data_IF_751592688305
#
_entry.id   IF_751592688305
#
_cell.length_a   1.000
_cell.length_b   1.000
_cell.length_c   1.000
_cell.angle_alpha   90.00
_cell.angle_beta   90.00
_cell.angle_gamma   90.00
#
_symmetry.space_group_name_H-M   'P 1'
#
loop_
_entity.id
_entity.type
_entity.pdbx_description
1 polymer ?
#
# COMPACT_ATOMS: atom_id res chain seq x y z
N UNK A 1 -16.03 -49.05 50.65
CA UNK A 1 -16.72 -47.73 50.60
C UNK A 1 -15.91 -46.97 49.71
N UNK A 2 -15.91 -47.33 48.51
CA UNK A 2 -14.88 -46.91 47.30
C UNK A 2 -15.46 -45.43 46.81
N UNK A 3 -15.67 -44.81 47.52
CA UNK A 3 -15.89 -43.03 46.74
C UNK A 3 -15.37 -43.17 45.41
N UNK A 4 -15.56 -43.41 44.04
CA UNK A 4 -14.85 -43.63 42.58
C UNK A 4 -15.52 -42.00 42.81
N UNK A 5 -14.71 -40.75 43.19
CA UNK A 5 -14.55 -39.51 42.86
C UNK A 5 -14.95 -39.67 40.90
N UNK A 6 -16.32 -39.55 40.72
CA UNK A 6 -16.68 -39.42 39.55
C UNK A 6 -16.31 -37.87 38.97
N UNK A 7 -15.07 -37.21 38.82
CA UNK A 7 -14.77 -35.99 38.37
C UNK A 7 -15.83 -35.84 37.02
N UNK A 8 -16.84 -35.00 37.12
CA UNK A 8 -17.77 -34.75 35.99
C UNK A 8 -16.53 -33.91 35.28
N UNK A 9 -16.24 -34.22 33.85
CA UNK A 9 -15.88 -34.19 32.92
C UNK A 9 -16.29 -32.93 32.79
N UNK A 10 -16.17 -31.54 32.80
CA UNK A 10 -16.69 -30.50 32.18
C UNK A 10 -16.24 -30.58 30.92
N UNK A 11 -16.97 -31.25 29.71
CA UNK A 11 -16.93 -30.90 28.60
C UNK A 11 -17.63 -29.78 28.33
N UNK A 12 -16.45 -28.53 27.68
CA UNK A 12 -17.14 -27.22 27.21
C UNK A 12 -17.27 -27.51 26.35
N UNK A 13 -19.08 -27.71 25.58
CA UNK A 13 -18.92 -27.71 24.36
C UNK A 13 -18.39 -26.21 23.89
N UNK A 14 -17.48 -26.25 22.79
CA UNK A 14 -16.66 -25.29 22.09
C UNK A 14 -17.68 -24.86 20.92
N UNK A 15 -18.85 -23.70 21.50
CA UNK A 15 -19.70 -22.80 20.94
C UNK A 15 -18.89 -23.21 19.32
N UNK A 16 -19.32 -23.30 18.26
CA UNK A 16 -18.80 -23.19 16.75
C UNK A 16 -18.19 -21.84 16.34
N UNK A 17 -17.23 -21.69 16.40
CA UNK A 17 -16.34 -20.42 16.14
C UNK A 17 -17.16 -19.46 14.95
N UNK A 18 -18.45 -18.89 15.08
CA UNK A 18 -19.32 -17.94 14.34
C UNK A 18 -18.58 -17.25 12.96
N UNK A 19 -17.31 -16.62 13.42
CA UNK A 19 -16.97 -15.54 12.68
C UNK A 19 -16.05 -16.28 12.06
N UNK A 20 -15.73 -17.82 11.91
CA UNK A 20 -14.72 -17.96 10.75
C UNK A 20 -15.56 -18.41 9.39
N UNK A 21 -16.80 -18.43 9.57
CA UNK A 21 -17.84 -18.40 8.59
C UNK A 21 -17.54 -16.89 7.68
N UNK A 22 -17.16 -15.79 8.34
CA UNK A 22 -17.25 -14.60 8.25
C UNK A 22 -16.40 -14.33 7.23
N UNK A 23 -15.03 -14.37 7.50
CA UNK A 23 -13.78 -14.82 6.86
C UNK A 23 -13.73 -15.18 5.72
N UNK A 24 -14.21 -16.59 6.08
CA UNK A 24 -14.17 -17.22 4.56
C UNK A 24 -15.26 -17.00 3.67
N UNK A 25 -16.44 -16.17 3.84
CA UNK A 25 -17.16 -15.24 2.90
C UNK A 25 -16.51 -13.81 2.40
N UNK A 26 -15.68 -13.62 3.31
CA UNK A 26 -15.10 -12.16 2.56
C UNK A 26 -13.43 -12.59 2.14
N UNK A 27 -12.60 -13.36 2.59
CA UNK A 27 -12.19 -13.94 1.48
C UNK A 27 -12.14 -14.33 0.20
N UNK A 28 -13.39 -15.32 -0.33
CA UNK A 28 -13.84 -15.37 -1.37
C UNK A 28 -14.44 -14.05 -2.21
N UNK A 29 -14.80 -13.12 -1.84
CA UNK A 29 -15.50 -12.31 -2.23
C UNK A 29 -13.76 -11.09 -2.26
N UNK A 30 -13.12 -11.04 -1.50
CA UNK A 30 -11.57 -10.58 -1.90
C UNK A 30 -11.08 -11.06 -3.06
N UNK A 31 -10.71 -12.37 -3.09
CA UNK A 31 -10.03 -12.60 -3.92
C UNK A 31 -10.43 -12.92 -5.17
N UNK A 32 -11.96 -12.75 -5.04
CA UNK A 32 -12.42 -12.91 -6.96
C UNK A 32 -12.06 -11.55 -7.51
N UNK A 33 -12.52 -10.21 -7.05
CA UNK A 33 -11.96 -9.04 -7.04
C UNK A 33 -10.11 -8.52 -7.47
N UNK A 34 -9.59 -9.61 -6.79
CA UNK A 34 -7.81 -9.21 -6.59
C UNK A 34 -7.81 -10.25 -7.74
N UNK A 35 -8.24 -11.25 -8.46
CA UNK A 35 -7.93 -11.91 -9.19
C UNK A 35 -8.83 -11.38 -10.96
N UNK A 36 -9.79 -10.39 -10.49
CA UNK A 36 -10.38 -9.50 -11.87
C UNK A 36 -9.42 -8.63 -11.98
N UNK A 37 -8.85 -8.00 -10.85
CA UNK A 37 -8.02 -7.14 -11.02
C UNK A 37 -6.43 -7.30 -11.81
N UNK A 38 -5.85 -7.77 -11.38
CA UNK A 38 -4.94 -8.94 -12.15
C UNK A 38 -5.14 -9.27 -13.82
N UNK A 39 -5.98 -9.96 -13.53
CA UNK A 39 -6.78 -10.04 -14.99
C UNK A 39 -6.73 -8.99 -16.11
N UNK A 40 -7.44 -8.24 -15.54
CA UNK A 40 -7.74 -6.88 -16.36
C UNK A 40 -5.88 -6.34 -16.13
N UNK A 41 -5.29 -6.05 -15.49
CA UNK A 41 -3.92 -5.71 -15.78
C UNK A 41 -2.74 -6.26 -16.63
N UNK A 42 -3.31 -7.65 -16.43
CA UNK A 42 -2.39 -8.47 -17.40
C UNK A 42 -2.87 -8.58 -18.95
N UNK A 43 -4.60 -8.19 -19.43
CA UNK A 43 -5.05 -8.07 -20.32
C UNK A 43 -4.89 -6.18 -21.27
N UNK A 44 -4.56 -5.46 -20.38
CA UNK A 44 -4.04 -4.73 -20.61
C UNK A 44 -2.45 -4.22 -21.06
N UNK A 45 -2.15 -5.18 -20.59
CA UNK A 45 -0.67 -5.87 -20.75
C UNK A 45 -0.25 -6.38 -22.21
N UNK A 46 -1.36 -7.56 -22.92
CA UNK A 46 -1.39 -8.06 -23.95
C UNK A 46 -1.79 -8.02 -25.27
N UNK A 47 -2.72 -6.91 -24.43
CA UNK A 47 -3.28 -5.77 -26.24
C UNK A 47 -2.76 -4.72 -25.95
N UNK A 48 -2.64 -4.38 -27.39
CA UNK A 48 -2.55 -2.21 -27.43
C UNK A 48 -3.98 -1.65 -27.28
N UNK A 49 -3.97 -0.89 -26.04
CA UNK A 49 -5.32 -0.13 -25.97
C UNK A 49 -5.05 1.13 -26.17
N UNK A 50 -5.74 1.40 -27.10
CA UNK A 50 -5.83 3.40 -26.49
C UNK A 50 -5.42 4.26 -25.06
N UNK A 51 -4.31 5.39 -25.58
CA UNK A 51 -3.62 5.86 -24.08
C UNK A 51 -5.08 5.93 -23.28
N UNK A 52 -6.27 6.35 -23.51
CA UNK A 52 -6.78 7.32 -23.05
C UNK A 52 -7.60 6.37 -21.43
N UNK A 53 -8.05 4.67 -22.35
CA UNK A 53 -8.58 3.73 -21.69
C UNK A 53 -7.51 3.18 -21.08
N UNK A 54 -6.13 3.26 -21.22
CA UNK A 54 -5.00 2.71 -20.58
C UNK A 54 -5.06 3.21 -19.07
N UNK A 55 -5.06 5.14 -18.92
CA UNK A 55 -5.22 5.83 -18.07
C UNK A 55 -6.51 5.23 -17.28
N UNK A 56 -7.38 5.57 -17.69
CA UNK A 56 -8.49 5.08 -17.23
C UNK A 56 -9.10 3.81 -15.98
N UNK A 57 -8.46 2.57 -17.12
CA UNK A 57 -8.30 1.34 -16.42
C UNK A 57 -7.47 1.27 -14.90
N UNK A 58 -6.29 2.18 -15.24
CA UNK A 58 -5.49 2.03 -14.09
C UNK A 58 -5.90 2.53 -13.09
N UNK A 59 -6.55 3.53 -13.29
CA UNK A 59 -7.39 4.67 -12.75
C UNK A 59 -8.44 3.38 -11.58
N UNK A 60 -9.16 3.03 -12.62
CA UNK A 60 -10.33 1.62 -11.64
C UNK A 60 -9.59 0.52 -11.04
N UNK A 61 -7.91 0.06 -11.47
CA UNK A 61 -7.43 -0.59 -10.57
C UNK A 61 -6.94 -0.32 -9.26
N UNK A 62 -6.87 1.07 -9.27
CA UNK A 62 -6.26 1.70 -8.11
C UNK A 62 -7.26 2.08 -7.27
N UNK A 63 -8.03 2.37 -7.35
CA UNK A 63 -9.81 2.39 -6.68
C UNK A 63 -10.51 1.23 -6.15
N UNK A 64 -10.04 -0.03 -6.75
CA UNK A 64 -10.65 -1.26 -6.65
C UNK A 64 -9.66 -2.13 -5.22
N UNK A 65 -8.44 -1.46 -5.69
CA UNK A 65 -7.58 -1.72 -4.93
C UNK A 65 -7.52 -1.42 -3.16
N UNK A 66 -7.75 0.19 -3.48
CA UNK A 66 -7.86 0.30 -2.10
C UNK A 66 -9.29 0.01 -1.45
N UNK A 67 -10.33 0.55 -2.00
CA UNK A 67 -11.60 -0.20 -1.95
C UNK A 67 -11.34 -1.55 -1.27
N UNK A 68 -10.40 -2.74 -1.80
CA UNK A 68 -10.40 -3.94 -1.13
C UNK A 68 -10.13 -3.54 0.37
N UNK A 69 -8.92 -3.17 0.25
CA UNK A 69 -7.63 -2.71 1.71
C UNK A 69 -8.71 -2.13 2.67
N UNK A 70 -9.64 -0.88 2.44
CA UNK A 70 -10.65 -0.56 3.14
C UNK A 70 -11.53 -1.82 3.79
N UNK A 71 -12.56 -2.81 2.71
CA UNK A 71 -13.12 -3.69 3.19
C UNK A 71 -12.12 -4.80 4.36
N UNK A 72 -11.17 -5.44 3.50
CA UNK A 72 -10.14 -5.78 4.73
C UNK A 72 -10.42 -5.62 6.24
N UNK A 73 -9.79 -4.14 6.33
CA UNK A 73 -9.96 -3.12 7.13
C UNK A 73 -11.04 -3.55 8.06
N UNK A 74 -12.33 -3.14 7.78
CA UNK A 74 -13.68 -2.97 7.92
C UNK A 74 -14.19 -4.56 8.42
N UNK A 75 -13.73 -5.39 8.05
CA UNK A 75 -14.53 -6.80 8.47
C UNK A 75 -13.60 -8.04 8.96
N UNK A 76 -12.22 -7.80 9.08
CA UNK A 76 -11.56 -8.39 10.01
C UNK A 76 -11.43 -7.75 10.92
N UNK A 77 -11.81 -6.29 11.27
CA UNK A 77 -11.48 -5.70 12.69
C UNK A 77 -13.48 -5.49 12.83
N UNK A 78 -13.98 -6.35 13.43
CA UNK A 78 -15.26 -6.44 13.68
C UNK A 78 -15.90 -5.21 14.33
N UNK A 79 -15.90 -3.79 13.61
CA UNK A 79 -16.01 -2.48 14.26
C UNK A 79 -17.51 -1.76 14.21
N UNK A 80 -18.18 -2.43 14.52
CA UNK A 80 -19.50 -2.04 15.19
C UNK A 80 -20.08 -1.72 16.31
N UNK A 81 -19.89 -1.94 17.77
CA UNK A 81 -20.40 -2.02 18.80
C UNK A 81 -19.45 -2.08 20.57
N UNK A 82 -18.15 -2.04 19.85
CA UNK A 82 -17.07 -2.44 21.02
C UNK A 82 -15.67 -1.83 21.03
N UNK A 83 -15.80 -0.76 19.95
CA UNK A 83 -14.06 -0.92 19.51
C UNK A 83 -13.51 0.38 19.43
N UNK A 84 -13.85 1.17 20.70
CA UNK A 84 -12.74 2.25 20.59
C UNK A 84 -11.14 1.79 21.13
N UNK A 85 -11.07 0.55 21.87
CA UNK A 85 -9.45 0.10 21.97
C UNK A 85 -9.29 -0.75 20.72
N UNK A 86 -10.03 -1.62 19.92
CA UNK A 86 -9.53 -2.66 19.35
C UNK A 86 -8.98 -1.41 18.05
N UNK A 87 -9.60 -0.39 17.49
CA UNK A 87 -9.49 0.94 16.34
C UNK A 87 -7.88 1.23 16.71
N UNK A 88 -7.69 1.53 17.95
CA UNK A 88 -6.29 1.64 18.17
C UNK A 88 -5.13 1.09 18.24
N UNK A 89 -5.51 -0.40 18.23
CA UNK A 89 -4.00 -1.13 18.33
C UNK A 89 -4.12 -1.77 16.64
N UNK A 90 -4.78 -1.11 15.62
CA UNK A 90 -4.62 -1.38 14.06
C UNK A 90 -4.59 -0.35 13.58
N UNK A 91 -5.13 1.23 14.06
CA UNK A 91 -4.69 2.36 13.77
C UNK A 91 -3.34 2.72 14.29
N UNK A 92 -2.42 2.63 15.45
CA UNK A 92 -1.32 2.54 15.65
C UNK A 92 -0.47 1.97 14.65
N UNK A 93 -0.06 0.78 14.18
CA UNK A 93 0.52 0.08 13.41
C UNK A 93 0.24 0.65 11.92
N UNK A 94 -1.09 0.89 11.40
CA UNK A 94 -1.03 1.81 10.52
C UNK A 94 -0.72 3.27 10.70
N UNK A 95 -0.75 4.28 11.12
CA UNK A 95 -0.10 5.25 11.70
C UNK A 95 1.16 5.30 11.26
N UNK A 96 2.14 4.29 11.94
CA UNK A 96 3.35 4.10 11.80
C UNK A 96 3.86 4.05 11.01
N UNK A 97 3.13 3.39 10.05
CA UNK A 97 3.57 2.74 8.86
C UNK A 97 3.44 4.03 7.68
N UNK A 98 2.30 4.45 7.74
CA UNK A 98 2.24 5.97 6.55
C UNK A 98 3.90 6.69 7.37
N UNK A 99 3.88 6.90 8.11
CA UNK A 99 4.53 8.06 9.33
C UNK A 99 6.07 7.22 8.88
N UNK A 100 6.51 6.32 8.76
CA UNK A 100 7.49 5.63 8.28
C UNK A 100 8.23 5.77 6.65
N UNK A 101 6.68 5.48 6.28
CA UNK A 101 7.50 5.83 4.66
C UNK A 101 7.34 7.75 4.38
N UNK A 102 7.04 8.41 4.92
CA UNK A 102 7.37 9.63 4.59
C UNK A 102 8.40 10.17 5.48
N UNK A 103 8.81 9.72 6.21
CA UNK A 103 9.94 10.23 7.19
C UNK A 103 11.36 9.78 5.99
N UNK A 104 10.93 8.00 5.07
CA UNK A 104 12.02 7.77 4.45
C UNK A 104 12.18 8.68 2.87
N UNK A 105 10.95 9.18 3.05
CA UNK A 105 10.68 9.60 1.06
C UNK A 105 11.55 10.71 1.86
N UNK A 106 11.64 11.84 2.94
CA UNK A 106 11.97 12.82 3.51
C UNK A 106 13.46 12.95 3.41
N UNK A 107 14.16 11.58 3.92
CA UNK A 107 15.84 11.21 4.32
C UNK A 107 15.93 10.98 2.98
N UNK A 108 15.11 10.11 1.83
CA UNK A 108 15.48 9.84 0.51
C UNK A 108 15.85 10.89 -0.79
N UNK A 109 14.91 11.74 0.25
CA UNK A 109 14.89 13.18 -0.69
C UNK A 109 16.18 14.29 -1.03
N UNK A 110 16.40 13.96 0.56
CA UNK A 110 17.95 14.74 1.23
C UNK A 110 19.26 13.82 0.81
N UNK A 111 19.00 12.51 0.64
CA UNK A 111 20.28 11.66 0.30
C UNK A 111 20.79 11.84 -1.34
N UNK A 112 19.36 11.93 -2.41
CA UNK A 112 19.28 12.44 -3.58
C UNK A 112 20.00 13.87 -3.91
N UNK A 113 19.48 14.76 -3.01
CA UNK A 113 19.83 16.29 -3.19
C UNK A 113 21.56 16.19 -2.53
N UNK A 114 21.68 15.81 -1.67
CA UNK A 114 23.40 15.52 -1.14
C UNK A 114 24.35 15.23 -2.04
N UNK A 115 23.81 13.71 -3.14
CA UNK A 115 24.28 13.49 -3.81
C UNK A 115 25.13 14.53 -5.26
N UNK A 116 23.73 15.24 -5.67
CA UNK A 116 23.99 15.96 -6.72
C UNK A 116 24.55 17.20 -6.52
N UNK A 117 25.06 17.78 -5.34
CA UNK A 117 25.48 19.11 -4.65
C UNK A 117 27.01 18.97 -4.54
N UNK A 118 27.57 17.15 -4.01
CA UNK A 118 29.30 16.53 -3.77
C UNK A 118 29.33 16.02 -5.14
N UNK A 119 28.88 15.89 -6.07
CA UNK A 119 29.52 15.35 -7.23
C UNK A 119 30.28 16.28 -8.22
N UNK A 120 31.81 16.11 -7.80
CA UNK A 120 32.15 17.47 -9.02
C UNK A 120 32.35 17.20 -9.95
N UNK A 121 31.96 16.14 -10.63
CA UNK A 121 31.56 16.22 -12.52
C UNK A 121 30.25 17.30 -12.62
N UNK A 122 29.20 16.91 -11.58
CA UNK A 122 27.97 17.43 -12.20
C UNK A 122 28.24 18.95 -12.28
N UNK A 123 29.12 19.19 -11.02
CA UNK A 123 29.45 20.72 -11.16
C UNK A 123 30.22 21.59 -12.09
N UNK A 124 31.23 20.73 -12.71
CA UNK A 124 31.91 20.91 -13.67
C UNK A 124 31.16 20.94 -15.27
N UNK A 125 30.52 19.84 -14.87
CA UNK A 125 29.63 20.23 -16.49
C UNK A 125 28.67 21.16 -16.22
N UNK A 126 27.46 21.74 -15.53
CA UNK A 126 27.11 22.61 -15.36
C UNK A 126 27.72 24.03 -15.52
N UNK A 127 29.04 24.34 -14.88
CA UNK A 127 29.33 25.63 -15.02
C UNK A 127 29.91 25.77 -16.54
N UNK A 128 30.78 24.95 -17.36
CA UNK A 128 31.30 24.74 -18.66
C UNK A 128 29.68 24.99 -19.27
N UNK A 129 28.61 24.23 -19.01
CA UNK A 129 27.27 24.62 -20.04
C UNK A 129 27.31 25.77 -19.82
N UNK A 130 26.79 26.35 -18.42
CA UNK A 130 26.44 27.91 -18.14
C UNK A 130 27.70 28.71 -19.48
N UNK A 131 28.84 28.76 -19.53
CA UNK A 131 29.82 29.76 -19.87
C UNK A 131 30.12 29.42 -21.41
N UNK A 132 29.78 28.16 -21.65
CA UNK A 132 29.54 28.09 -23.21
C UNK A 132 28.48 28.91 -24.03
N UNK A 133 27.09 28.86 -23.25
CA UNK A 133 25.85 29.78 -23.79
C UNK A 133 26.00 31.07 -23.66
N UNK A 134 26.88 31.68 -22.44
CA UNK A 134 26.88 32.99 -22.37
C UNK A 134 27.96 33.57 -23.25
N UNK A 135 28.73 32.97 -23.85
CA UNK A 135 30.10 33.08 -24.85
C UNK A 135 28.81 33.00 -26.29
N UNK A 136 28.63 32.06 -26.58
CA UNK A 136 27.46 31.98 -27.98
C UNK A 136 26.43 33.37 -27.85
N UNK A 137 25.87 33.67 -26.97
CA UNK A 137 24.54 34.57 -26.96
C UNK A 137 25.78 35.86 -27.15
N UNK A 138 26.99 36.23 -26.57
CA UNK A 138 27.84 37.41 -26.94
C UNK A 138 28.18 37.45 -28.28
N UNK A 139 28.52 36.27 -28.79
CA UNK A 139 29.18 36.23 -30.36
C UNK A 139 27.93 36.78 -31.09
N UNK A 140 26.75 36.51 -30.59
CA UNK A 140 25.10 37.04 -31.62
C UNK A 140 24.88 38.25 -32.26
N UNK A 141 25.38 39.08 -31.07
CA UNK A 141 25.28 40.45 -30.77
C UNK A 141 25.92 41.51 -31.82
N UNK A 142 26.96 40.80 -32.03
CA UNK A 142 27.90 42.03 -33.18
C UNK A 142 27.93 41.42 -34.39
#
# INVERSE_FOLDING_TARGET
MDQLSQSTEITYHHEPAEDTSRIWKTFWILLGITVIELGLGLFMYLLPIPAWVDVFIKGVIVILTMAKAFYIVSIFMHLGDEIRNMIMTIALPLLLFIWFIAAFLWDGNEFRTSRNRYDKHFQEQTMKRQIRMGDTSQHSFE
#
